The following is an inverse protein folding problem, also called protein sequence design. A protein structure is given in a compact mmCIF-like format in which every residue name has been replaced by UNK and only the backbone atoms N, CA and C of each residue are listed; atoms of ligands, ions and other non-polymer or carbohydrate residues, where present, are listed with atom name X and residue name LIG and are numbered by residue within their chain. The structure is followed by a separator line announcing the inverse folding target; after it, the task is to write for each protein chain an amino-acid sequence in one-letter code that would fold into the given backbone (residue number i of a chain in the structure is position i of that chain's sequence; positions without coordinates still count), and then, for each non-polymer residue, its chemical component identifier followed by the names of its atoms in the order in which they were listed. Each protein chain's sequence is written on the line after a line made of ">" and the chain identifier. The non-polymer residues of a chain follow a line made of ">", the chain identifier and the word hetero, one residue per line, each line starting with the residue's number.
data_IF_917050934725
#
_entry.id   IF_917050934725
#
_cell.length_a   1.000
_cell.length_b   1.000
_cell.length_c   1.000
_cell.angle_alpha   90.00
_cell.angle_beta   90.00
_cell.angle_gamma   90.00
#
_symmetry.space_group_name_H-M   'P 1'
#
loop_
_entity.id
_entity.type
_entity.pdbx_description
1 polymer ?
#
# COMPACT_ATOMS: atom_id res chain seq x y z
N UNK A 1 12.36 15.74 -5.61
CA UNK A 1 12.32 15.42 -4.51
C UNK A 1 12.38 13.93 -4.42
N UNK A 2 13.11 13.49 -3.18
CA UNK A 2 13.85 12.36 -3.27
C UNK A 2 12.97 11.26 -3.04
N UNK A 3 12.76 10.40 -4.04
CA UNK A 3 11.30 9.54 -3.59
C UNK A 3 11.42 8.39 -2.66
N UNK A 4 12.40 8.53 -2.08
CA UNK A 4 12.45 7.77 -0.95
C UNK A 4 11.98 8.21 0.51
N UNK A 5 12.29 9.73 1.10
CA UNK A 5 11.26 9.49 2.18
C UNK A 5 9.95 9.68 1.65
N UNK A 6 9.47 10.12 0.48
CA UNK A 6 8.41 10.44 -0.45
C UNK A 6 7.77 8.70 0.18
N UNK A 7 8.46 8.01 -0.57
CA UNK A 7 7.77 6.31 -0.20
C UNK A 7 7.94 5.75 1.16
N UNK A 8 8.86 6.44 2.16
CA UNK A 8 9.04 6.15 3.53
C UNK A 8 7.89 6.66 4.47
N UNK A 9 7.23 7.84 3.95
CA UNK A 9 5.90 8.30 4.61
C UNK A 9 4.37 7.51 4.14
N UNK A 10 4.74 7.32 2.93
CA UNK A 10 3.12 6.38 2.34
C UNK A 10 3.17 5.26 2.95
N UNK A 11 4.34 4.51 3.46
CA UNK A 11 4.62 3.33 4.32
C UNK A 11 3.87 3.66 5.68
N UNK A 12 4.62 4.03 6.39
CA UNK A 12 3.86 4.97 7.77
C UNK A 12 2.83 5.46 7.74
N UNK A 13 1.80 5.63 6.69
CA UNK A 13 0.65 6.08 6.81
C UNK A 13 -0.26 4.89 6.54
N UNK A 14 0.03 3.91 6.00
CA UNK A 14 -0.76 2.41 5.74
C UNK A 14 -0.42 1.78 7.36
N UNK A 15 0.47 2.04 8.19
CA UNK A 15 0.68 1.12 9.44
C UNK A 15 -0.42 1.59 10.56
N UNK A 16 -1.40 0.96 10.52
CA UNK A 16 -1.99 0.98 11.91
C UNK A 16 -2.32 -0.08 12.70
N UNK A 17 -2.71 0.64 14.02
CA UNK A 17 -2.79 -0.45 15.11
C UNK A 17 -3.32 -1.74 15.27
N UNK A 18 -4.12 -1.89 14.49
CA UNK A 18 -4.62 -3.15 13.78
C UNK A 18 -3.64 -3.73 13.16
N UNK A 19 -3.29 -3.63 11.87
CA UNK A 19 -2.12 -3.89 11.35
C UNK A 19 -1.03 -4.66 11.88
N UNK A 20 -0.21 -3.64 12.87
CA UNK A 20 0.72 -4.29 14.08
C UNK A 20 0.30 -5.55 15.02
N UNK A 21 -1.13 -5.29 15.80
CA UNK A 21 -1.38 -5.95 16.46
C UNK A 21 -2.02 -7.74 16.13
N UNK A 22 -2.82 -7.25 14.85
CA UNK A 22 -3.17 -8.18 13.96
C UNK A 22 -3.04 -9.15 13.11
N UNK A 23 -1.88 -8.75 12.43
CA UNK A 23 -1.33 -9.70 11.87
C UNK A 23 -0.06 -10.81 12.17
N UNK A 24 0.34 -10.14 13.63
CA UNK A 24 1.03 -11.60 14.19
C UNK A 24 -0.11 -12.16 14.85
N UNK A 25 -0.86 -11.83 15.45
CA UNK A 25 -2.57 -12.73 15.90
C UNK A 25 -3.02 -13.99 14.92
N UNK A 26 -3.13 -13.49 13.41
CA UNK A 26 -3.38 -13.84 12.71
C UNK A 26 -2.41 -15.09 12.01
N UNK A 27 -1.22 -14.65 11.63
CA UNK A 27 -0.04 -15.57 11.55
C UNK A 27 -0.03 -17.05 12.65
N UNK A 28 -0.43 -16.25 13.79
CA UNK A 28 -0.20 -17.70 14.76
C UNK A 28 -1.58 -18.38 15.08
N UNK A 29 -2.74 -18.18 15.29
CA UNK A 29 -3.51 -18.90 14.69
C UNK A 29 -4.24 -19.58 13.63
N UNK A 30 -3.91 -19.23 12.04
CA UNK A 30 -4.25 -19.61 10.76
C UNK A 30 -2.95 -19.97 9.62
N UNK A 31 -1.66 -19.12 10.64
CA UNK A 31 -0.46 -19.90 10.06
C UNK A 31 0.34 -18.97 8.79
N UNK A 32 0.95 -19.43 8.20
CA UNK A 32 1.56 -18.13 6.80
C UNK A 32 0.77 -17.49 6.13
N UNK A 33 -0.56 -17.72 5.45
CA UNK A 33 -1.58 -17.48 4.60
C UNK A 33 -1.45 -16.01 4.42
N UNK A 34 -1.13 -15.23 5.42
CA UNK A 34 -0.89 -14.13 5.18
C UNK A 34 0.54 -13.54 4.35
N UNK A 35 1.22 -14.61 4.16
CA UNK A 35 2.49 -14.26 2.63
C UNK A 35 1.31 -13.99 0.82
N UNK A 36 0.20 -14.48 1.08
CA UNK A 36 -0.63 -14.45 -0.02
C UNK A 36 -1.10 -12.83 -0.33
N UNK A 37 -1.09 -11.93 0.98
CA UNK A 37 -1.34 -10.54 0.96
C UNK A 37 -0.44 -10.07 0.25
N UNK A 38 1.02 -10.30 0.97
CA UNK A 38 1.97 -9.58 0.22
C UNK A 38 2.12 -10.00 -1.26
N UNK A 39 2.32 -10.89 -1.68
CA UNK A 39 2.51 -10.84 -3.46
C UNK A 39 1.30 -10.01 -3.81
N UNK A 40 -0.12 -10.20 -3.40
CA UNK A 40 -0.42 -9.25 -3.71
C UNK A 40 -0.86 -7.61 -4.23
N UNK A 41 -0.42 -7.07 -2.77
CA UNK A 41 0.25 -5.98 -3.00
C UNK A 41 1.73 -5.49 -3.73
N UNK A 42 2.30 -6.82 -3.98
CA UNK A 42 3.38 -6.64 -4.93
C UNK A 42 3.15 -6.78 -6.52
N UNK A 43 2.09 -7.27 -6.75
CA UNK A 43 1.33 -7.51 -7.85
C UNK A 43 0.41 -6.10 -8.41
N UNK A 44 -0.33 -5.34 -7.23
CA UNK A 44 -0.69 -4.47 -7.70
C UNK A 44 0.00 -3.05 -7.93
N UNK A 45 1.48 -3.10 -7.57
CA UNK A 45 2.14 -1.98 -7.48
C UNK A 45 2.56 -1.56 -9.08
N UNK A 46 2.71 -2.46 -10.36
CA UNK A 46 2.72 -2.32 -11.49
C UNK A 46 1.39 -1.88 -12.06
N UNK A 47 0.39 -2.24 -11.71
CA UNK A 47 -0.92 -1.88 -11.89
C UNK A 47 -1.26 -0.34 -11.33
N UNK A 48 -1.02 0.30 -10.21
CA UNK A 48 -1.27 1.72 -10.02
C UNK A 48 -0.03 2.02 -10.65
N UNK A 49 0.76 2.06 -10.46
CA UNK A 49 1.93 2.70 -11.57
C UNK A 49 1.64 3.35 -13.37
N UNK A 50 0.73 2.23 -13.56
CA UNK A 50 0.71 2.23 -15.17
C UNK A 50 -0.92 2.83 -15.61
N UNK A 51 -1.55 2.19 -14.41
CA UNK A 51 -3.19 2.65 -14.78
C UNK A 51 -3.89 3.99 -13.89
N UNK A 52 -3.45 3.85 -12.57
CA UNK A 52 -4.11 5.02 -11.46
C UNK A 52 -3.21 6.04 -11.44
N UNK A 53 -1.77 6.30 -11.40
CA UNK A 53 -1.21 7.33 -11.44
C UNK A 53 -0.77 8.41 -12.58
N UNK A 54 -1.07 8.19 -14.12
CA UNK A 54 -1.42 8.72 -14.96
C UNK A 54 -2.60 9.61 -14.80
N UNK A 55 -3.99 8.71 -14.82
CA UNK A 55 -4.93 9.44 -14.70
C UNK A 55 -5.12 10.59 -13.70
N UNK A 56 -4.29 10.50 -12.40
CA UNK A 56 -4.29 11.33 -11.37
C UNK A 56 -3.60 12.55 -12.08
N UNK A 57 -2.75 12.27 -12.88
CA UNK A 57 -1.45 13.20 -13.29
C UNK A 57 -2.16 13.89 -14.80
N UNK A 58 -3.12 13.82 -15.25
CA UNK A 58 -3.38 14.15 -16.53
C UNK A 58 -4.76 14.99 -15.94
N UNK A 59 -5.48 14.87 -14.75
CA UNK A 59 -6.40 15.54 -14.66
C UNK A 59 -6.34 16.81 -13.56
N UNK A 60 -5.01 16.76 -13.39
CA UNK A 60 -4.60 17.30 -11.94
C UNK A 60 -4.81 18.07 -10.96
N UNK A 61 -5.84 16.57 -10.54
CA UNK A 61 -6.39 16.76 -9.12
C UNK A 61 -5.38 16.63 -8.15
N UNK A 62 -5.56 17.54 -6.72
CA UNK A 62 -4.72 17.16 -5.70
C UNK A 62 -5.41 16.17 -4.36
N UNK A 63 -6.68 16.18 -4.93
CA UNK A 63 -7.46 15.39 -3.93
C UNK A 63 -8.34 13.94 -4.72
N UNK A 64 -8.13 12.75 -4.37
CA UNK A 64 -9.08 11.95 -4.61
C UNK A 64 -10.93 12.50 -4.60
N UNK A 65 -11.13 13.00 -3.99
CA UNK A 65 -12.42 13.99 -4.11
C UNK A 65 -13.30 15.07 -5.35
N UNK A 66 -12.34 15.26 -5.83
CA UNK A 66 -12.15 16.24 -6.36
C UNK A 66 -12.12 15.43 -8.43
#
# INVERSE_FOLDING_TARGET
>A
MTTFPVSLSLIASIISGITLLGTPTEIYVYGGQYVYFCIGIFLMTPLVNKAYIPVFRELGISFTYE
#
